data_IF_978996067626
#
_entry.id   IF_978996067626
#
_cell.length_a   1.000
_cell.length_b   1.000
_cell.length_c   1.000
_cell.angle_alpha   90.00
_cell.angle_beta   90.00
_cell.angle_gamma   90.00
#
_symmetry.space_group_name_H-M   'P 1'
#
loop_
_entity.id
_entity.type
_entity.pdbx_description
1 polymer ?
#
# COMPACT_ATOMS: atom_id res chain seq x y z
N UNK A 1 10.57 5.45 1.69
CA UNK A 1 10.17 6.25 0.14
C UNK A 1 9.30 5.27 0.02
N UNK A 2 8.71 5.72 -1.24
CA UNK A 2 7.09 4.67 -1.84
C UNK A 2 7.94 4.17 -2.96
N UNK A 3 9.00 5.13 -3.99
CA UNK A 3 9.64 4.34 -4.93
C UNK A 3 10.46 3.55 -4.25
N UNK A 4 11.97 3.50 -3.11
CA UNK A 4 11.91 2.48 -2.59
C UNK A 4 11.61 1.18 -2.02
N UNK A 5 10.29 1.32 -1.88
CA UNK A 5 9.63 0.18 -1.17
C UNK A 5 8.95 -0.52 -2.70
N UNK A 6 8.85 0.19 -4.00
CA UNK A 6 8.75 -0.46 -5.42
C UNK A 6 9.81 -1.39 -5.59
N UNK A 7 10.85 -0.89 -5.79
CA UNK A 7 12.41 -1.22 -6.34
C UNK A 7 12.49 -2.41 -5.31
N UNK A 8 12.18 -2.17 -3.68
CA UNK A 8 13.01 -3.36 -3.02
C UNK A 8 11.48 -4.66 -2.82
N UNK A 9 10.27 -4.62 -3.12
CA UNK A 9 9.86 -5.54 -3.30
C UNK A 9 9.26 -6.03 -4.63
N UNK A 10 9.37 -5.09 -5.69
CA UNK A 10 8.38 -5.42 -6.81
C UNK A 10 10.25 -5.93 -7.97
N UNK A 11 11.24 -5.23 -7.20
CA UNK A 11 12.54 -5.48 -8.34
C UNK A 11 12.86 -4.51 -9.31
N UNK A 12 13.59 -4.53 -10.31
CA UNK A 12 14.55 -2.94 -10.92
C UNK A 12 13.02 -3.44 -12.57
N UNK A 13 12.47 -4.40 -12.32
CA UNK A 13 11.35 -4.83 -14.00
C UNK A 13 10.46 -4.08 -12.99
N UNK A 14 10.06 -4.03 -12.83
CA UNK A 14 9.03 -3.13 -12.41
C UNK A 14 8.48 -1.74 -12.64
N UNK A 15 7.60 -0.90 -13.48
CA UNK A 15 7.73 0.10 -13.71
C UNK A 15 6.67 0.74 -13.86
N UNK A 16 6.55 1.39 -12.53
CA UNK A 16 5.00 2.43 -12.20
C UNK A 16 5.69 3.66 -11.68
N UNK A 17 4.99 4.68 -12.31
CA UNK A 17 5.03 6.58 -12.36
C UNK A 17 4.36 6.48 -11.00
N UNK A 18 4.78 7.34 -10.33
CA UNK A 18 3.96 7.70 -8.66
C UNK A 18 3.87 8.99 -9.40
N UNK A 19 2.54 10.10 -9.21
CA UNK A 19 2.13 10.80 -9.38
C UNK A 19 2.27 11.70 -8.19
N UNK A 20 3.00 12.97 -8.44
CA UNK A 20 3.72 13.63 -7.18
C UNK A 20 4.37 13.76 -6.04
N UNK A 21 4.62 14.37 -5.26
CA UNK A 21 4.82 14.13 -4.19
C UNK A 21 4.46 14.29 -3.05
N UNK A 22 3.04 14.21 -2.82
CA UNK A 22 2.19 14.36 -1.84
C UNK A 22 1.33 13.07 -1.50
N UNK A 23 1.15 12.64 -0.55
CA UNK A 23 0.29 11.36 -0.49
C UNK A 23 -0.96 11.50 -0.25
N UNK A 24 -1.81 10.72 -1.61
CA UNK A 24 -3.50 10.83 -1.61
C UNK A 24 -3.98 10.21 -0.45
N UNK A 25 -3.76 9.81 0.97
CA UNK A 25 -4.35 9.64 1.91
C UNK A 25 -3.29 9.04 2.96
N UNK A 26 -3.55 8.61 4.16
CA UNK A 26 -2.61 7.86 5.47
C UNK A 26 -3.68 7.01 5.75
N UNK A 27 -3.64 5.97 6.46
CA UNK A 27 -3.89 5.04 7.51
C UNK A 27 -3.18 5.22 8.72
N UNK A 28 -3.67 4.92 9.88
CA UNK A 28 -3.10 5.07 11.46
C UNK A 28 -3.54 4.23 11.96
N UNK A 29 -2.72 3.13 12.73
CA UNK A 29 -3.39 1.95 13.28
C UNK A 29 -2.41 1.66 14.96
N UNK A 30 -3.27 1.43 16.25
CA UNK A 30 -2.47 0.90 17.20
C UNK A 30 -1.83 0.12 17.39
N UNK A 31 -0.90 -0.38 17.99
CA UNK A 31 -0.73 -1.42 18.25
C UNK A 31 -1.03 -2.24 18.96
N UNK A 32 -1.23 -3.61 19.73
CA UNK A 32 -1.72 -4.39 20.91
C UNK A 32 -1.38 -4.11 21.67
N UNK A 33 -1.65 -4.28 23.01
CA UNK A 33 -0.58 -3.86 24.08
C UNK A 33 0.61 -4.32 24.31
N UNK A 34 0.65 -5.79 23.98
CA UNK A 34 1.70 -6.21 24.42
C UNK A 34 2.75 -5.99 23.53
N UNK A 35 2.65 -5.23 22.60
CA UNK A 35 3.77 -4.78 21.63
C UNK A 35 3.88 -3.23 22.12
N UNK A 36 3.13 -2.56 22.60
CA UNK A 36 3.55 -0.84 22.94
C UNK A 36 4.51 -0.56 24.07
N UNK A 37 4.69 -1.91 24.81
CA UNK A 37 5.77 -1.83 25.88
C UNK A 37 7.01 -1.03 25.35
N UNK A 38 7.31 -1.65 23.75
CA UNK A 38 8.99 -1.80 23.65
C UNK A 38 8.61 -0.27 22.66
N UNK A 39 8.10 0.68 23.36
CA UNK A 39 7.97 2.05 22.55
C UNK A 39 7.60 3.03 21.66
N UNK A 40 7.06 2.24 20.62
CA UNK A 40 6.05 2.24 19.60
C UNK A 40 4.72 2.15 20.26
N UNK A 41 3.53 3.21 19.47
CA UNK A 41 2.35 3.65 20.36
C UNK A 41 1.64 2.58 18.91
N UNK A 42 2.02 2.42 17.80
CA UNK A 42 1.64 1.89 16.64
C UNK A 42 2.36 2.46 15.13
N UNK A 43 1.42 2.60 14.14
CA UNK A 43 2.10 2.91 12.87
C UNK A 43 1.09 3.77 12.13
N UNK A 44 1.70 4.85 11.14
CA UNK A 44 1.07 5.53 10.11
C UNK A 44 1.34 5.21 9.10
N UNK A 45 0.59 4.89 7.79
CA UNK A 45 0.99 4.61 6.62
C UNK A 45 0.49 5.31 5.45
N UNK A 46 1.48 5.87 4.76
CA UNK A 46 1.39 7.08 3.73
C UNK A 46 0.86 6.09 2.60
N UNK A 47 -0.16 6.98 1.73
CA UNK A 47 -0.63 5.96 0.27
C UNK A 47 -0.31 7.20 -0.72
N UNK A 48 0.41 6.65 -1.53
CA UNK A 48 0.59 7.71 -2.89
C UNK A 48 0.24 6.39 -3.94
N UNK A 49 -0.53 7.39 -5.04
CA UNK A 49 -0.82 7.07 -6.32
C UNK A 49 0.26 6.74 -7.09
N UNK A 50 0.21 5.54 -8.10
CA UNK A 50 1.12 5.18 -8.37
C UNK A 50 0.39 4.31 -10.26
N UNK A 51 0.91 4.70 -11.23
CA UNK A 51 0.45 4.29 -12.85
C UNK A 51 1.28 3.17 -13.19
N UNK A 52 1.18 2.03 -12.86
CA UNK A 52 1.46 0.96 -13.55
C UNK A 52 1.89 1.37 -15.19
N UNK A 53 3.02 1.14 -15.76
CA UNK A 53 3.55 1.70 -16.97
C UNK A 53 3.92 0.22 -17.25
N UNK A 54 4.33 -1.04 -17.07
CA UNK A 54 4.84 -2.25 -17.58
C UNK A 54 5.81 -2.73 -16.48
N UNK A 55 6.36 -4.11 -16.78
CA UNK A 55 6.89 -5.09 -16.53
C UNK A 55 6.51 -5.84 -15.08
N UNK A 56 7.91 -7.10 -14.80
CA UNK A 56 7.03 -8.20 -14.09
C UNK A 56 7.65 -7.76 -12.74
N UNK A 57 7.07 -8.16 -11.86
CA UNK A 57 7.31 -8.89 -10.33
C UNK A 57 8.51 -9.54 -10.11
N UNK A 58 9.82 -9.44 -9.87
CA UNK A 58 10.96 -10.31 -10.06
C UNK A 58 11.13 -11.01 -9.10
N UNK A 59 10.81 -10.20 -7.55
CA UNK A 59 10.79 -10.92 -6.19
C UNK A 59 9.74 -12.06 -5.98
N UNK A 60 10.19 -13.87 -5.29
CA UNK A 60 9.01 -14.52 -4.98
C UNK A 60 8.34 -13.99 -3.88
N UNK A 61 7.44 -13.08 -4.14
CA UNK A 61 6.57 -12.45 -2.94
C UNK A 61 5.10 -12.45 -3.81
N UNK A 62 4.12 -12.92 -2.57
CA UNK A 62 2.71 -13.41 -3.56
C UNK A 62 2.31 -12.59 -3.54
N UNK A 63 1.66 -12.10 -5.00
CA UNK A 63 0.87 -11.12 -4.88
C UNK A 63 -0.09 -11.27 -6.10
N UNK A 64 -1.33 -10.51 -5.83
CA UNK A 64 -2.46 -10.24 -7.25
C UNK A 64 -2.77 -9.08 -7.13
N UNK A 65 -3.37 -9.20 -8.26
CA UNK A 65 -3.85 -7.57 -9.08
C UNK A 65 -5.55 -8.32 -8.76
N UNK A 66 -5.92 -6.86 -7.56
CA UNK A 66 -7.73 -7.11 -7.90
C UNK A 66 -7.96 -6.46 -7.89
N UNK A 67 -9.76 -6.52 -8.84
CA UNK A 67 -10.62 -5.34 -8.64
C UNK A 67 -10.97 -4.83 -7.24
N UNK A 68 -11.52 -3.54 -7.40
CA UNK A 68 -12.42 -3.00 -6.30
C UNK A 68 -13.73 -3.87 -5.54
N UNK A 69 -14.50 -5.06 -5.88
CA UNK A 69 -15.27 -5.75 -5.40
C UNK A 69 -14.28 -6.62 -4.88
N UNK A 70 -12.86 -7.42 -4.61
CA UNK A 70 -12.26 -8.66 -4.98
C UNK A 70 -11.67 -7.71 -3.80
N UNK A 71 -10.90 -6.26 -3.57
CA UNK A 71 -9.69 -5.75 -2.87
C UNK A 71 -11.30 -5.28 -1.82
N UNK A 72 -12.13 -5.63 -1.39
CA UNK A 72 -12.85 -5.53 -0.37
C UNK A 72 -13.16 -6.88 0.48
N UNK A 73 -12.88 -8.23 -0.37
CA UNK A 73 -12.87 -9.30 0.53
C UNK A 73 -11.34 -9.93 0.91
N UNK A 74 -10.59 -9.58 0.12
CA UNK A 74 -8.90 -9.52 0.05
C UNK A 74 -8.50 -8.69 1.60
N UNK A 75 -8.60 -7.64 1.70
CA UNK A 75 -8.46 -6.29 3.00
C UNK A 75 -9.08 -6.46 4.23
N UNK A 76 -8.43 -6.38 4.82
CA UNK A 76 -9.25 -6.12 6.40
C UNK A 76 -10.04 -5.11 6.52
N UNK A 77 -11.28 -4.80 6.90
CA UNK A 77 -12.21 -4.19 6.84
C UNK A 77 -11.81 -2.79 7.16
N UNK A 78 -11.15 -2.33 8.08
CA UNK A 78 -10.72 -0.97 8.45
C UNK A 78 -9.59 -0.04 7.45
N UNK A 79 -8.26 -1.02 6.69
CA UNK A 79 -8.00 -0.78 5.81
C UNK A 79 -8.66 -0.54 4.51
N UNK A 80 -9.71 -1.13 4.28
CA UNK A 80 -10.51 -1.20 3.05
C UNK A 80 -11.33 -0.02 3.26
N UNK A 81 -11.80 0.30 4.46
CA UNK A 81 -12.54 1.55 4.44
C UNK A 81 -11.53 2.75 3.81
N UNK A 82 -10.38 2.91 4.42
CA UNK A 82 -9.07 3.75 4.52
C UNK A 82 -8.96 3.73 3.05
N UNK A 83 -8.45 2.94 1.93
CA UNK A 83 -7.84 3.25 0.72
C UNK A 83 -9.61 3.27 -0.26
N UNK A 84 -10.65 2.98 0.18
CA UNK A 84 -12.00 3.30 -0.37
C UNK A 84 -11.90 4.76 -0.77
N UNK A 85 -11.46 5.60 0.26
CA UNK A 85 -11.69 6.95 0.45
C UNK A 85 -11.23 7.85 -0.70
N UNK A 86 -9.91 7.08 -1.96
CA UNK A 86 -8.98 8.03 -2.83
C UNK A 86 -8.67 6.98 -3.32
N UNK A 87 -9.23 5.77 -3.63
CA UNK A 87 -9.68 5.52 -5.41
C UNK A 87 -10.20 6.40 -6.29
N UNK A 88 -9.24 6.47 -7.13
CA UNK A 88 -9.80 6.90 -8.46
C UNK A 88 -11.31 6.66 -9.29
N UNK A 89 -12.65 7.02 -9.29
CA UNK A 89 -13.33 6.63 -10.11
C UNK A 89 -13.09 6.02 -10.98
N UNK A 90 -13.78 5.22 -11.72
CA UNK A 90 -13.98 4.49 -13.28
C UNK A 90 -14.43 5.50 -14.18
#
# INVERSE_FOLDING_TARGET
TAERVLLQTCGKNFNAKIYGNAPIGFYKYVYPKQIRENGSRGAKVFYYLAKYMGGDVQEKVDYQWLDRAELGTALPAPIHRSVSMFLVPE
#
